data_IF_046709773797
#
_entry.id   IF_046709773797
#
_cell.length_a   1.000
_cell.length_b   1.000
_cell.length_c   1.000
_cell.angle_alpha   90.00
_cell.angle_beta   90.00
_cell.angle_gamma   90.00
#
_symmetry.space_group_name_H-M   'P 1'
#
loop_
_entity.id
_entity.type
_entity.pdbx_description
1 polymer ?
#
# COMPACT_ATOMS: atom_id res chain seq x y z
N UNK A 1 -15.14 -5.34 -20.80
CA UNK A 1 -15.04 -4.40 -19.29
C UNK A 1 -13.90 -3.70 -19.33
N UNK A 2 -13.23 -2.61 -19.83
CA UNK A 2 -11.81 -2.13 -19.68
C UNK A 2 -11.89 -2.13 -17.98
N UNK A 3 -10.92 -2.39 -17.02
CA UNK A 3 -10.85 -2.02 -15.49
C UNK A 3 -9.72 -0.59 -15.89
N UNK A 4 -10.01 0.08 -14.95
CA UNK A 4 -9.35 1.25 -15.14
C UNK A 4 -8.76 1.57 -13.70
N UNK A 5 -7.68 0.80 -13.27
CA UNK A 5 -6.77 1.70 -12.40
C UNK A 5 -6.03 2.74 -12.33
N UNK A 6 -5.90 3.56 -11.14
CA UNK A 6 -5.69 4.25 -10.82
C UNK A 6 -4.44 4.34 -9.80
N UNK A 7 -2.87 4.60 -10.05
CA UNK A 7 -2.02 4.39 -9.31
C UNK A 7 -1.31 5.47 -8.77
N UNK A 8 -0.78 5.78 -7.86
CA UNK A 8 -0.05 7.01 -7.52
C UNK A 8 1.21 6.59 -7.55
N UNK A 9 2.06 7.66 -8.12
CA UNK A 9 3.81 7.49 -8.89
C UNK A 9 4.20 8.81 -8.08
N UNK A 10 5.50 8.59 -7.25
CA UNK A 10 6.57 9.01 -6.93
C UNK A 10 7.58 9.41 -7.81
N UNK A 11 7.88 10.96 -7.41
CA UNK A 11 9.00 10.93 -8.72
C UNK A 11 8.70 11.81 -10.09
N UNK A 12 7.18 11.78 -10.41
CA UNK A 12 6.25 12.96 -11.49
C UNK A 12 7.24 14.29 -10.97
N UNK A 13 8.00 15.26 -11.79
CA UNK A 13 7.69 16.40 -11.54
C UNK A 13 8.05 17.41 -12.42
N UNK A 14 7.84 16.70 -13.75
CA UNK A 14 7.75 17.51 -14.92
C UNK A 14 7.20 17.53 -16.62
N UNK A 15 6.58 18.10 -17.17
CA UNK A 15 5.39 17.25 -17.91
C UNK A 15 5.98 16.03 -19.53
N UNK A 16 7.98 16.18 -19.23
CA UNK A 16 8.61 15.25 -19.66
C UNK A 16 8.47 13.82 -18.95
N UNK A 17 8.39 14.03 -17.95
CA UNK A 17 7.98 12.63 -16.92
C UNK A 17 6.69 12.08 -17.06
N UNK A 18 5.51 12.62 -17.48
CA UNK A 18 4.26 12.14 -17.73
C UNK A 18 4.31 11.17 -19.08
N UNK A 19 5.16 12.25 -19.96
CA UNK A 19 4.81 11.76 -21.31
C UNK A 19 6.11 10.54 -21.73
N UNK A 20 7.57 10.30 -20.66
CA UNK A 20 7.89 9.33 -20.43
C UNK A 20 6.92 7.78 -20.08
N UNK A 21 6.04 8.28 -19.49
CA UNK A 21 5.73 7.07 -18.81
C UNK A 21 4.63 6.35 -19.02
N UNK A 22 3.82 7.30 -19.98
CA UNK A 22 2.46 7.02 -21.25
C UNK A 22 3.37 6.35 -22.25
N UNK A 23 4.14 6.66 -22.70
CA UNK A 23 4.92 6.02 -23.90
C UNK A 23 5.53 3.99 -23.27
N UNK A 24 6.01 4.66 -21.68
CA UNK A 24 6.74 3.14 -21.61
C UNK A 24 5.35 2.23 -21.19
N UNK A 25 4.29 2.56 -20.56
CA UNK A 25 3.09 2.12 -20.11
C UNK A 25 2.60 1.85 -21.14
N UNK A 26 2.35 2.43 -21.72
CA UNK A 26 1.38 2.04 -23.03
C UNK A 26 1.98 0.90 -24.23
N UNK A 27 2.95 0.85 -23.94
CA UNK A 27 3.42 -0.44 -24.17
C UNK A 27 3.40 -1.79 -23.47
N UNK A 28 3.19 -1.88 -22.49
CA UNK A 28 3.26 -2.99 -21.52
C UNK A 28 2.00 -3.90 -21.90
N UNK A 29 1.94 -5.33 -22.08
CA UNK A 29 1.08 -5.99 -22.24
C UNK A 29 -0.55 -6.05 -21.25
N UNK A 30 -1.63 -6.12 -22.26
CA UNK A 30 -2.75 -5.75 -21.34
C UNK A 30 -3.02 -4.53 -21.08
N UNK A 31 -2.33 -3.33 -21.45
CA UNK A 31 -2.50 -1.61 -21.60
C UNK A 31 -3.25 -1.42 -22.76
N UNK A 32 -4.61 -0.81 -22.55
CA UNK A 32 -5.27 -0.65 -23.82
C UNK A 32 -5.37 1.10 -24.07
N UNK A 33 -4.75 1.43 -22.44
CA UNK A 33 -4.89 3.45 -22.62
C UNK A 33 -3.72 3.71 -21.13
N UNK A 34 -2.92 5.00 -21.37
CA UNK A 34 -2.48 5.43 -20.10
C UNK A 34 -2.55 6.96 -20.18
N UNK A 35 -2.93 7.63 -19.11
CA UNK A 35 -3.13 8.80 -18.80
C UNK A 35 -2.30 9.06 -17.29
N UNK A 36 -1.11 10.45 -17.59
CA UNK A 36 -0.38 10.69 -16.20
C UNK A 36 -0.87 12.23 -16.12
N UNK A 37 -1.43 12.45 -14.60
CA UNK A 37 -1.37 13.61 -14.06
C UNK A 37 -0.64 13.92 -13.07
N UNK A 38 0.29 14.81 -13.59
CA UNK A 38 1.32 15.30 -12.35
C UNK A 38 0.49 16.03 -11.23
N UNK A 39 -0.43 16.61 -11.52
CA UNK A 39 -1.02 17.88 -10.51
C UNK A 39 -1.40 16.96 -9.20
N UNK A 40 -1.79 15.48 -9.87
CA UNK A 40 -2.61 14.73 -8.62
C UNK A 40 -1.46 13.67 -8.22
N UNK A 41 -0.24 13.41 -8.98
CA UNK A 41 0.74 12.89 -8.74
C UNK A 41 0.05 10.99 -8.66
N UNK A 42 -0.54 11.22 -10.24
CA UNK A 42 -1.51 9.99 -10.72
C UNK A 42 -1.52 9.00 -12.07
N UNK A 43 -0.98 8.23 -12.14
CA UNK A 43 -1.49 7.28 -13.65
C UNK A 43 -2.70 6.49 -13.78
N UNK A 44 -3.38 6.61 -14.28
CA UNK A 44 -4.79 5.94 -14.90
C UNK A 44 -3.99 5.08 -16.02
N UNK A 45 -4.28 3.89 -15.86
CA UNK A 45 -4.46 2.58 -16.87
C UNK A 45 -5.22 1.81 -17.26
N UNK A 46 -5.90 1.86 -18.17
CA UNK A 46 -6.70 0.95 -18.69
C UNK A 46 -6.55 -0.31 -19.12
N UNK A 47 -7.21 -1.30 -19.22
CA UNK A 47 -6.90 -2.71 -19.64
C UNK A 47 -6.19 -3.48 -18.36
N UNK A 48 -6.41 -4.87 -18.82
CA UNK A 48 -6.12 -6.12 -17.53
C UNK A 48 -4.59 -6.22 -17.33
N UNK A 49 -3.37 -5.05 -17.11
CA UNK A 49 -2.38 -4.99 -17.10
C UNK A 49 -2.05 -5.67 -15.32
N UNK A 50 -1.24 -6.60 -14.63
CA UNK A 50 -1.52 -6.78 -13.73
C UNK A 50 -0.46 -5.57 -12.90
N UNK A 51 -0.88 -5.23 -11.76
CA UNK A 51 -0.77 -3.58 -11.07
C UNK A 51 1.00 -4.12 -10.45
N UNK A 52 1.55 -4.94 -10.30
CA UNK A 52 2.70 -5.64 -9.90
C UNK A 52 3.77 -5.30 -11.19
N UNK A 53 2.74 -5.38 -12.40
CA UNK A 53 4.38 -5.27 -13.35
C UNK A 53 4.60 -4.14 -14.01
N UNK A 54 3.08 -3.48 -13.53
CA UNK A 54 3.34 -1.65 -13.52
C UNK A 54 4.12 -0.76 -12.87
N UNK A 55 4.51 -1.74 -11.76
CA UNK A 55 4.59 -0.90 -10.59
C UNK A 55 6.66 -1.29 -10.90
N UNK A 56 6.74 -2.80 -11.52
CA UNK A 56 8.38 -3.04 -11.78
C UNK A 56 8.56 -2.45 -12.66
N UNK A 57 7.85 -1.78 -13.68
CA UNK A 57 8.20 -0.93 -14.92
C UNK A 57 8.57 0.48 -15.07
N UNK A 58 7.34 0.74 -13.70
CA UNK A 58 7.82 2.02 -13.52
C UNK A 58 9.64 2.10 -12.62
N UNK A 59 9.44 1.74 -11.97
CA UNK A 59 11.00 1.34 -11.13
C UNK A 59 11.69 1.38 -12.08
N UNK A 60 11.92 -0.03 -13.09
CA UNK A 60 12.79 0.29 -14.59
C UNK A 60 13.59 1.79 -14.94
N UNK A 61 12.21 2.45 -14.82
CA UNK A 61 11.82 3.70 -15.25
C UNK A 61 12.79 4.68 -14.33
N UNK A 62 12.88 4.49 -13.31
CA UNK A 62 13.13 5.57 -12.27
C UNK A 62 12.16 6.27 -11.44
N UNK A 63 10.82 5.53 -11.49
CA UNK A 63 9.75 6.29 -10.95
C UNK A 63 9.46 5.08 -9.55
N UNK A 64 8.77 5.81 -8.56
CA UNK A 64 8.51 4.58 -7.67
C UNK A 64 7.10 4.54 -7.34
N UNK A 65 6.39 3.31 -7.71
CA UNK A 65 4.97 3.46 -7.49
C UNK A 65 4.91 3.54 -5.97
N UNK A 66 3.53 4.32 -5.60
CA UNK A 66 3.80 4.74 -4.26
C UNK A 66 2.84 3.46 -3.37
N UNK A 67 3.30 3.19 -2.42
CA UNK A 67 3.23 1.81 -1.22
C UNK A 67 2.32 2.89 -0.35
N UNK A 68 1.10 2.18 0.25
CA UNK A 68 0.10 2.60 1.34
C UNK A 68 -0.13 1.39 1.99
N UNK A 69 -0.30 1.49 3.27
CA UNK A 69 -0.99 0.42 4.52
C UNK A 69 -1.65 0.45 4.90
N UNK A 70 -2.87 -0.38 5.11
CA UNK A 70 -3.83 -0.10 4.99
C UNK A 70 -4.42 -1.46 6.07
N UNK A 71 -4.92 -1.13 7.28
CA UNK A 71 -5.06 -1.32 8.60
C UNK A 71 -6.72 -2.07 8.19
N UNK A 72 -7.52 -2.95 8.40
CA UNK A 72 -8.54 -3.55 8.21
C UNK A 72 -9.13 -4.16 9.89
N UNK A 73 -9.92 -3.94 10.37
CA UNK A 73 -10.63 -4.48 11.17
C UNK A 73 -11.36 -5.68 10.67
N UNK A 74 -11.33 -6.90 11.20
CA UNK A 74 -12.12 -8.31 10.91
C UNK A 74 -12.78 -8.72 12.29
N UNK A 75 -13.70 -9.03 12.07
CA UNK A 75 -14.44 -9.89 12.75
C UNK A 75 -15.01 -11.29 12.25
N UNK A 76 -15.19 -12.39 13.27
CA UNK A 76 -15.47 -13.52 13.16
C UNK A 76 -14.14 -14.67 12.75
N UNK A 77 -13.00 -14.76 13.01
CA UNK A 77 -12.13 -15.07 13.09
C UNK A 77 -11.75 -15.57 14.52
N UNK A 78 -11.96 -16.92 14.62
CA UNK A 78 -11.98 -17.69 15.91
C UNK A 78 -10.72 -18.56 16.15
N UNK A 79 -9.92 -19.15 14.99
CA UNK A 79 -8.79 -19.82 15.07
C UNK A 79 -7.87 -20.15 13.95
N UNK A 80 -6.10 -19.99 14.21
CA UNK A 80 -5.35 -20.04 13.23
C UNK A 80 -5.63 -20.43 11.85
N UNK A 81 -6.75 -20.94 11.57
CA UNK A 81 -6.91 -21.35 10.51
C UNK A 81 -7.73 -20.86 9.41
N UNK A 82 -8.51 -19.82 10.60
CA UNK A 82 -9.48 -18.54 9.76
C UNK A 82 -7.72 -17.32 9.24
N UNK A 83 -6.90 -16.83 10.26
CA UNK A 83 -6.33 -16.25 10.51
C UNK A 83 -5.37 -16.49 8.57
N UNK A 84 -4.81 -17.82 8.52
CA UNK A 84 -4.50 -18.29 7.43
C UNK A 84 -5.29 -18.29 6.47
N UNK A 85 -6.88 -18.07 6.41
CA UNK A 85 -7.70 -18.56 5.17
C UNK A 85 -7.69 -16.71 4.71
N UNK A 86 -7.83 -15.68 5.99
CA UNK A 86 -7.52 -14.17 5.70
C UNK A 86 -6.64 -14.20 4.51
N UNK A 87 -5.32 -14.68 5.44
CA UNK A 87 -4.06 -13.74 4.73
C UNK A 87 -4.24 -14.13 3.01
N UNK A 88 -4.33 -15.56 3.06
CA UNK A 88 -4.44 -16.09 1.85
C UNK A 88 -5.52 -15.56 0.07
N UNK A 89 -6.62 -15.31 1.27
CA UNK A 89 -6.96 -14.13 0.12
C UNK A 89 -6.85 -13.10 0.17
N UNK A 90 -6.29 -12.44 1.08
CA UNK A 90 -5.72 -10.38 1.27
C UNK A 90 -4.84 -10.46 0.15
N UNK A 91 -3.60 -11.78 0.35
CA UNK A 91 -2.33 -11.66 -0.52
C UNK A 91 -2.81 -12.09 -2.45
N UNK A 92 -4.35 -13.05 -2.23
CA UNK A 92 -4.31 -13.16 -3.94
C UNK A 92 -4.86 -11.81 -4.69
N UNK A 93 -5.58 -10.78 -3.92
CA UNK A 93 -5.96 -9.46 -4.49
C UNK A 93 -4.57 -8.52 -5.06
N UNK A 94 -4.98 -8.12 -6.67
CA UNK A 94 -3.77 -7.74 -7.19
C UNK A 94 -3.44 -6.66 -6.86
N UNK A 95 -2.22 -6.31 -6.50
CA UNK A 95 -1.50 -4.89 -5.83
C UNK A 95 -1.40 -5.34 -4.15
N UNK A 96 -1.63 -6.34 -3.78
CA UNK A 96 -1.01 -6.43 -2.41
C UNK A 96 0.25 -7.06 -2.19
N UNK A 97 1.16 -6.32 -1.29
CA UNK A 97 3.07 -6.65 -1.49
C UNK A 97 2.96 -7.39 -0.12
N UNK A 98 2.16 -7.34 1.11
CA UNK A 98 2.19 -8.22 1.43
C UNK A 98 0.99 -8.03 2.46
N UNK A 99 0.41 -8.89 3.40
CA UNK A 99 -0.38 -8.99 4.30
C UNK A 99 -0.27 -9.91 5.52
N UNK A 100 -0.54 -9.66 6.73
CA UNK A 100 -0.85 -10.25 7.72
C UNK A 100 -1.91 -9.57 8.94
N UNK A 101 -2.08 -10.94 9.41
CA UNK A 101 -3.45 -11.16 10.06
C UNK A 101 -3.11 -10.97 11.99
N UNK A 102 -4.01 -10.34 12.39
CA UNK A 102 -3.73 -10.40 14.04
C UNK A 102 -4.85 -11.46 14.71
N UNK A 103 -5.14 -12.31 14.86
CA UNK A 103 -6.36 -12.77 15.29
C UNK A 103 -6.50 -11.86 17.02
N UNK A 104 -5.63 -11.68 17.86
CA UNK A 104 -5.64 -11.45 19.34
C UNK A 104 -6.44 -9.71 19.26
N UNK A 105 -5.46 -8.93 18.36
CA UNK A 105 -6.44 -7.71 17.52
C UNK A 105 -7.37 -7.74 16.92
N UNK A 106 -8.05 -8.74 16.37
CA UNK A 106 -8.97 -8.39 15.44
C UNK A 106 -8.53 -7.90 13.98
N UNK A 107 -7.73 -8.05 13.81
CA UNK A 107 -7.12 -6.79 12.22
C UNK A 107 -6.42 -7.55 11.82
N UNK A 108 -5.88 -6.69 10.14
CA UNK A 108 -5.10 -7.17 9.08
C UNK A 108 -4.20 -5.88 9.27
N UNK A 109 -2.85 -6.09 8.57
CA UNK A 109 -1.79 -5.11 8.05
C UNK A 109 -1.60 -5.33 6.71
N UNK A 110 -2.17 -4.85 6.02
CA UNK A 110 -1.98 -4.65 4.77
C UNK A 110 -1.14 -3.95 3.77
N UNK A 111 0.33 -4.28 3.16
CA UNK A 111 0.93 -3.44 2.44
C UNK A 111 0.45 -3.53 0.92
N UNK A 112 -0.20 -2.39 0.76
CA UNK A 112 0.17 -2.70 -1.02
C UNK A 112 0.58 -1.21 -2.27
N UNK A 113 0.29 -1.72 -3.41
CA UNK A 113 0.31 -0.04 -3.86
C UNK A 113 -0.71 0.58 -4.01
N UNK A 114 -0.49 2.19 -3.92
CA UNK A 114 -1.50 3.34 -3.77
C UNK A 114 -2.47 3.08 -5.15
N UNK A 115 -3.20 2.04 -5.18
CA UNK A 115 -4.54 2.00 -5.49
C UNK A 115 -5.44 2.57 -5.75
N UNK A 116 -6.22 3.30 -6.48
CA UNK A 116 -7.70 3.73 -5.87
C UNK A 116 -8.38 3.03 -5.49
N UNK A 117 -9.15 2.58 -4.44
CA UNK A 117 -10.09 1.80 -3.99
C UNK A 117 -9.72 0.44 -3.54
N UNK A 118 -8.56 0.09 -3.36
CA UNK A 118 -8.00 -1.19 -3.04
C UNK A 118 -8.29 -1.56 -1.63
N UNK A 119 -8.02 -0.51 -0.52
CA UNK A 119 -8.53 -0.70 0.35
C UNK A 119 -10.40 -1.05 0.87
N UNK A 120 -10.92 -0.66 0.07
CA UNK A 120 -12.24 -1.18 -0.06
C UNK A 120 -12.53 -2.47 -0.93
N UNK A 121 -11.86 -2.92 -1.54
CA UNK A 121 -11.45 -4.07 -2.37
C UNK A 121 -11.04 -5.21 -1.85
N UNK A 122 -10.10 -4.97 -0.47
CA UNK A 122 -9.72 -5.74 0.32
C UNK A 122 -10.64 -5.89 1.29
N UNK A 123 -11.22 -5.31 1.88
CA UNK A 123 -12.11 -5.17 2.64
C UNK A 123 -13.28 -6.37 2.39
N UNK A 124 -13.85 -6.35 0.87
CA UNK A 124 -14.75 -6.70 -0.08
C UNK A 124 -14.19 -8.05 -0.28
N UNK A 125 -12.82 -8.35 -0.18
CA UNK A 125 -12.51 -9.92 -0.94
C UNK A 125 -12.24 -10.58 0.64
N UNK A 126 -11.98 -9.81 1.69
CA UNK A 126 -12.46 -10.88 3.18
C UNK A 126 -13.87 -10.96 3.16
N UNK A 127 -14.77 -9.75 3.19
CA UNK A 127 -16.22 -10.37 3.24
C UNK A 127 -16.60 -11.71 2.52
N UNK A 128 -16.03 -11.43 0.67
CA UNK A 128 -16.21 -12.64 0.32
C UNK A 128 -16.07 -13.99 0.86
N UNK A 129 -14.74 -13.92 1.47
CA UNK A 129 -14.49 -15.28 2.07
C UNK A 129 -15.45 -15.66 3.38
N UNK A 130 -16.52 -14.97 4.24
CA UNK A 130 -17.58 -15.34 5.07
C UNK A 130 -16.78 -14.57 6.23
N UNK A 131 -16.23 -13.58 6.60
CA UNK A 131 -15.74 -12.71 7.87
C UNK A 131 -16.44 -11.37 7.18
N UNK A 132 -16.89 -10.48 8.75
CA UNK A 132 -16.68 -8.94 8.82
C UNK A 132 -15.49 -8.48 8.58
N UNK A 133 -15.41 -7.59 7.77
CA UNK A 133 -14.11 -6.76 7.48
C UNK A 133 -14.83 -5.21 7.28
N UNK A 134 -13.81 -4.03 7.72
CA UNK A 134 -13.81 -2.53 7.13
C UNK A 134 -12.55 -2.17 7.35
N UNK A 135 -12.50 -1.07 6.67
CA UNK A 135 -11.61 -0.42 6.68
C UNK A 135 -10.98 0.53 8.09
N UNK A 136 -10.31 0.41 8.90
CA UNK A 136 -10.06 0.80 9.81
C UNK A 136 -9.32 2.08 9.96
N UNK A 137 -7.74 2.01 8.71
CA UNK A 137 -6.96 3.05 8.91
C UNK A 137 -6.33 3.03 7.47
N UNK A 138 -5.74 3.77 6.64
CA UNK A 138 -5.12 3.61 5.56
C UNK A 138 -4.22 4.71 5.53
N UNK A 139 -3.43 4.58 5.16
CA UNK A 139 -1.58 5.44 5.39
C UNK A 139 -0.82 5.36 4.79
N UNK A 140 -0.13 6.35 3.76
CA UNK A 140 1.14 6.01 3.39
C UNK A 140 2.13 5.58 3.91
N UNK A 141 2.63 4.43 3.24
CA UNK A 141 3.85 3.89 3.29
C UNK A 141 5.01 4.77 4.46
N UNK A 142 5.30 6.00 3.56
CA UNK A 142 6.47 6.86 3.92
C UNK A 142 5.91 7.75 5.10
N UNK A 143 4.39 7.85 5.17
CA UNK A 143 4.44 8.29 6.41
C UNK A 143 3.99 7.71 8.15
N UNK A 144 3.75 6.27 7.98
CA UNK A 144 4.27 5.44 8.58
C UNK A 144 5.84 5.02 9.32
N UNK A 145 6.78 5.17 8.15
CA UNK A 145 8.38 5.42 8.67
C UNK A 145 8.68 6.37 9.30
N UNK A 146 8.04 7.71 8.86
CA UNK A 146 8.50 9.28 9.15
C UNK A 146 8.04 9.16 10.72
N UNK A 147 6.57 8.45 11.10
CA UNK A 147 6.36 8.91 12.31
C UNK A 147 7.19 7.82 13.22
N UNK A 148 7.85 6.56 12.82
CA UNK A 148 8.32 5.78 13.77
C UNK A 148 9.49 6.50 13.92
N UNK A 149 10.44 7.04 12.92
CA UNK A 149 11.50 7.96 13.02
C UNK A 149 11.31 8.63 14.12
N UNK A 150 10.31 9.55 14.16
CA UNK A 150 10.08 10.66 14.95
C UNK A 150 10.06 10.26 16.50
N UNK A 151 9.16 8.99 16.55
CA UNK A 151 8.92 8.64 18.18
C UNK A 151 10.07 7.71 18.65
N UNK A 152 10.78 7.58 17.81
CA UNK A 152 12.63 6.90 17.99
C UNK A 152 13.15 7.83 18.69
N UNK A 153 13.73 9.32 17.70
CA UNK A 153 14.04 9.93 18.16
C UNK A 153 13.42 10.53 19.16
N UNK A 154 12.22 11.19 19.78
CA UNK A 154 11.96 11.60 20.86
C UNK A 154 12.12 10.47 22.15
N UNK A 155 11.79 9.17 22.31
CA UNK A 155 11.86 8.52 23.10
C UNK A 155 13.68 8.09 23.13
N UNK A 156 14.81 8.32 22.86
CA UNK A 156 16.23 8.53 22.84
C UNK A 156 16.75 9.72 23.04
N UNK A 157 16.10 10.93 23.25
CA UNK A 157 16.72 12.09 23.38
C UNK A 157 16.01 11.84 25.30
N UNK A 158 14.62 10.97 25.43
CA UNK A 158 14.02 11.05 27.04
C UNK A 158 15.00 10.11 27.34
N UNK A 159 15.49 8.89 26.81
CA UNK A 159 16.58 7.96 28.01
C UNK A 159 17.87 8.80 28.06
N UNK A 160 18.10 9.36 26.74
CA UNK A 160 19.29 10.16 27.29
C UNK A 160 19.06 11.11 28.57
N UNK A 161 18.65 12.37 28.76
CA UNK A 161 18.06 12.93 29.60
C UNK A 161 18.04 12.31 30.82
N UNK A 162 17.29 11.11 30.90
CA UNK A 162 17.19 10.36 31.94
C UNK A 162 18.44 9.73 32.62
N UNK A 163 19.14 9.10 31.36
CA UNK A 163 20.58 8.83 31.72
C UNK A 163 21.68 9.97 32.62
N UNK A 164 21.62 11.13 32.32
CA UNK A 164 22.25 11.92 32.64
C UNK A 164 21.90 12.29 34.10
N UNK A 165 20.43 12.17 34.16
CA UNK A 165 19.88 12.54 35.57
C UNK A 165 19.91 11.34 36.74
N UNK A 166 20.18 10.59 36.28
CA UNK A 166 20.86 8.86 37.08
C UNK A 166 22.30 8.59 37.68
N UNK A 167 23.20 9.58 36.78
CA UNK A 167 24.44 9.69 36.62
C UNK A 167 24.89 9.70 38.59
N UNK A 168 25.75 8.93 39.60
CA UNK A 168 25.76 9.10 40.60
C UNK A 168 26.34 10.33 41.09
N UNK A 169 26.17 11.31 41.28
CA UNK A 169 26.94 12.13 42.33
C UNK A 169 28.48 11.73 42.76
#
# INVERSE_FOLDING_TARGET
>A
MTDTQTLRVDGMTCAACTARIERMLGREEGVTGVRANLMTGTVAVDGAAEPARLAERLTAAGFTAAEDVTRLAIGGMTCASCVARVERVLEKVPGVTAASVNLAGESATIHHLALNGLAERLAQAVRAAGYEARVATETSRADVVRQKARDQARLARAVLLAAVLTVPV
#
